data_IF_979436547755
#
_entry.id   IF_979436547755
#
_cell.length_a   1.000
_cell.length_b   1.000
_cell.length_c   1.000
_cell.angle_alpha   90.00
_cell.angle_beta   90.00
_cell.angle_gamma   90.00
#
_symmetry.space_group_name_H-M   'P 1'
#
loop_
_entity.id
_entity.type
_entity.pdbx_description
1 polymer ?
#
# COMPACT_ATOMS: atom_id res chain seq x y z
N UNK A 1 -19.62 22.86 -4.66
CA UNK A 1 -19.84 21.70 -5.64
C UNK A 1 -19.60 20.39 -4.44
N UNK A 2 -20.51 20.41 -3.39
CA UNK A 2 -20.25 19.24 -2.05
C UNK A 2 -20.07 17.83 -3.20
N UNK A 3 -20.91 17.11 -4.38
CA UNK A 3 -20.89 16.29 -4.63
C UNK A 3 -19.47 15.65 -5.71
N UNK A 4 -18.71 16.65 -5.81
CA UNK A 4 -17.36 16.63 -6.81
C UNK A 4 -16.14 16.11 -5.20
N UNK A 5 -16.55 16.56 -3.98
CA UNK A 5 -15.55 15.77 -2.89
C UNK A 5 -16.07 14.65 -2.48
N UNK A 6 -15.94 13.63 -2.92
CA UNK A 6 -15.95 12.04 -2.79
C UNK A 6 -15.04 11.34 -2.66
N UNK A 7 -14.65 10.53 -1.81
CA UNK A 7 -13.50 10.45 -1.66
C UNK A 7 -13.24 9.19 -3.04
N UNK A 8 -14.09 8.80 -4.21
CA UNK A 8 -13.79 8.22 -5.13
C UNK A 8 -13.58 9.23 -6.16
N UNK A 9 -13.80 10.25 -6.32
CA UNK A 9 -13.58 11.65 -6.42
C UNK A 9 -11.62 11.86 -6.52
N UNK A 10 -11.46 12.05 -5.01
CA UNK A 10 -10.40 12.23 -4.51
C UNK A 10 -9.26 10.86 -5.01
N UNK A 11 -9.65 9.80 -5.20
CA UNK A 11 -9.09 8.19 -5.22
C UNK A 11 -8.66 8.37 -6.84
N UNK A 12 -9.34 8.83 -7.39
CA UNK A 12 -9.37 8.57 -9.26
C UNK A 12 -8.88 10.15 -9.61
N UNK A 13 -8.54 11.19 -8.81
CA UNK A 13 -7.70 12.17 -9.32
C UNK A 13 -5.73 12.12 -8.67
N UNK A 14 -6.30 11.12 -7.66
CA UNK A 14 -4.78 10.69 -7.05
C UNK A 14 -3.79 11.93 -7.37
N UNK A 15 -4.34 13.08 -6.60
CA UNK A 15 -3.13 14.38 -6.27
C UNK A 15 -1.79 13.89 -5.15
N UNK A 16 -0.66 14.24 -5.86
CA UNK A 16 0.61 14.19 -5.11
C UNK A 16 0.80 13.91 -3.48
N UNK A 17 0.05 14.79 -3.21
CA UNK A 17 -0.25 14.34 -1.69
C UNK A 17 -0.73 13.21 -1.51
N UNK A 18 -1.48 13.06 -1.68
CA UNK A 18 -2.53 11.48 -1.67
C UNK A 18 -1.13 10.50 -2.03
N UNK A 19 -0.76 10.47 -3.20
CA UNK A 19 0.18 9.55 -3.18
C UNK A 19 1.61 9.53 -2.72
N UNK A 20 1.87 10.63 -1.99
CA UNK A 20 3.10 10.50 -0.87
C UNK A 20 2.91 9.64 0.23
N UNK A 21 1.45 10.31 0.68
CA UNK A 21 0.63 9.72 2.28
C UNK A 21 0.54 8.42 2.33
N UNK A 22 0.48 8.09 0.88
CA UNK A 22 0.55 6.45 0.83
C UNK A 22 1.83 6.00 0.44
N UNK A 23 2.99 6.41 -0.08
CA UNK A 23 3.96 5.69 0.31
C UNK A 23 4.63 5.77 1.50
N UNK A 24 4.13 6.77 1.97
CA UNK A 24 4.83 7.00 3.25
C UNK A 24 3.85 5.76 4.01
N UNK A 25 2.94 5.37 4.46
CA UNK A 25 1.86 4.32 4.74
C UNK A 25 2.36 2.64 4.63
N UNK A 26 2.86 3.08 3.02
CA UNK A 26 3.41 1.57 3.10
C UNK A 26 4.86 0.93 2.73
N UNK A 27 6.01 2.31 3.26
CA UNK A 27 7.33 2.32 3.93
C UNK A 27 7.14 1.73 5.87
N UNK A 28 5.79 2.27 6.57
CA UNK A 28 5.95 2.19 7.33
C UNK A 28 5.56 0.65 8.14
N UNK A 29 3.72 0.58 6.99
CA UNK A 29 3.96 -1.02 7.45
C UNK A 29 4.80 -2.19 6.97
N UNK A 30 5.75 -1.88 5.46
CA UNK A 30 6.71 -2.63 5.27
C UNK A 30 7.70 -3.21 6.24
N UNK A 31 8.46 -1.78 6.87
CA UNK A 31 9.12 -1.87 8.11
C UNK A 31 8.46 -2.63 9.40
N UNK A 32 7.17 -2.38 9.56
CA UNK A 32 6.57 -3.49 10.87
C UNK A 32 6.45 -5.21 10.18
N UNK A 33 6.66 -5.11 8.59
CA UNK A 33 6.72 -6.80 8.14
C UNK A 33 8.06 -7.41 8.00
N UNK A 34 8.89 -6.09 8.32
CA UNK A 34 10.21 -6.31 8.70
C UNK A 34 11.08 -6.69 7.22
N UNK A 35 9.91 -5.84 6.28
CA UNK A 35 11.01 -5.67 5.04
C UNK A 35 11.27 -4.52 4.68
N UNK A 36 12.98 -4.94 4.30
CA UNK A 36 13.92 -4.01 4.39
C UNK A 36 13.88 -3.64 2.41
N UNK A 37 13.96 -4.87 1.41
CA UNK A 37 14.13 -4.41 0.69
C UNK A 37 12.35 -3.90 -0.24
N UNK A 38 11.74 -3.82 0.38
CA UNK A 38 10.26 -2.98 0.15
C UNK A 38 10.53 -1.65 -0.78
N UNK A 39 10.50 -1.18 -2.07
CA UNK A 39 10.31 -0.62 -3.12
C UNK A 39 8.70 -0.21 -3.06
N UNK A 40 8.30 1.27 -3.42
CA UNK A 40 7.55 1.40 -3.52
C UNK A 40 6.72 1.11 -5.59
N UNK A 41 7.99 0.55 -6.05
CA UNK A 41 7.64 0.15 -7.55
C UNK A 41 7.69 -1.12 -7.59
N UNK A 42 7.92 -1.71 -6.32
CA UNK A 42 7.41 -3.40 -6.41
C UNK A 42 5.87 -3.32 -6.65
N UNK A 43 5.44 -4.32 -7.45
CA UNK A 43 4.03 -4.81 -7.66
C UNK A 43 3.40 -5.47 -6.53
N UNK A 44 2.06 -5.31 -6.89
CA UNK A 44 1.10 -5.93 -5.71
C UNK A 44 1.33 -7.06 -5.83
N UNK A 45 1.39 -7.79 -6.93
CA UNK A 45 1.58 -8.89 -6.88
C UNK A 45 2.69 -9.95 -5.85
N UNK A 46 3.89 -9.19 -6.19
CA UNK A 46 5.12 -9.73 -5.26
C UNK A 46 4.69 -9.28 -4.03
N UNK A 47 3.85 -8.27 -3.25
CA UNK A 47 3.30 -7.88 -2.11
C UNK A 47 2.35 -9.19 -1.67
N UNK A 48 1.66 -9.28 -2.26
CA UNK A 48 0.37 -10.77 -1.98
C UNK A 48 1.17 -11.87 -2.03
N UNK A 49 2.18 -11.91 -2.69
CA UNK A 49 3.19 -13.38 -2.44
C UNK A 49 4.11 -13.74 -1.40
N UNK A 50 4.63 -12.38 -0.76
CA UNK A 50 5.18 -12.55 0.07
C UNK A 50 4.03 -12.83 1.58
N UNK A 51 2.80 -11.76 1.13
CA UNK A 51 1.94 -12.27 2.70
C UNK A 51 1.69 -13.57 2.14
N UNK A 52 1.32 -14.15 1.36
CA UNK A 52 0.42 -15.36 1.47
C UNK A 52 1.77 -16.61 2.08
N UNK A 53 3.05 -16.31 1.52
CA UNK A 53 4.34 -17.13 2.14
C UNK A 53 3.99 -17.23 3.99
N UNK A 54 4.17 -15.63 4.46
CA UNK A 54 3.75 -15.53 5.80
C UNK A 54 2.65 -16.18 6.69
N UNK A 55 1.68 -15.93 5.78
CA UNK A 55 0.38 -16.52 6.17
C UNK A 55 0.20 -17.90 6.28
N UNK A 56 1.06 -18.77 4.89
CA UNK A 56 0.81 -20.08 5.30
C UNK A 56 1.92 -20.75 6.33
N UNK A 57 2.91 -19.53 6.95
CA UNK A 57 3.69 -20.30 7.76
C UNK A 57 2.98 -19.71 9.05
N UNK A 58 2.21 -18.85 9.22
CA UNK A 58 1.47 -18.70 10.33
C UNK A 58 0.44 -19.93 11.10
N UNK A 59 0.21 -20.68 9.58
CA UNK A 59 -1.32 -21.80 9.30
C UNK A 59 -0.64 -23.06 9.98
N UNK A 60 0.45 -23.22 9.95
CA UNK A 60 0.89 -24.59 10.79
C UNK A 60 1.03 -24.43 11.87
#
# INVERSE_FOLDING_TARGET
DLKKRTLTNLYNARPAWLANAHAELDAAVAAAYGWTDYTAEMSDEEILRRLLVLNLERAV
#
